data_IF_751580292083
#
_entry.id   IF_751580292083
#
_cell.length_a   1.000
_cell.length_b   1.000
_cell.length_c   1.000
_cell.angle_alpha   90.00
_cell.angle_beta   90.00
_cell.angle_gamma   90.00
#
_symmetry.space_group_name_H-M   'P 1'
#
loop_
_entity.id
_entity.type
_entity.pdbx_description
1 polymer ?
#
# COMPACT_ATOMS: atom_id res chain seq x y z
N UNK A 1 -26.24 -15.74 6.36
CA UNK A 1 -26.19 -13.89 5.81
C UNK A 1 -27.19 -14.71 4.45
N UNK A 2 -28.29 -14.35 4.39
CA UNK A 2 -29.41 -14.67 3.29
C UNK A 2 -29.38 -13.51 2.57
N UNK A 3 -28.86 -13.27 1.18
CA UNK A 3 -28.57 -12.51 0.46
C UNK A 3 -29.98 -12.01 -0.53
N UNK A 4 -30.60 -11.06 -0.37
CA UNK A 4 -31.86 -10.72 -0.73
C UNK A 4 -32.13 -10.71 -1.96
N UNK A 5 -32.95 -11.36 -2.86
CA UNK A 5 -33.10 -11.12 -4.29
C UNK A 5 -33.06 -9.75 -4.87
N UNK A 6 -32.86 -9.03 -4.25
CA UNK A 6 -32.79 -7.37 -4.90
C UNK A 6 -31.22 -7.34 -4.91
N UNK A 7 -30.18 -7.66 -3.71
CA UNK A 7 -28.87 -8.13 -4.18
C UNK A 7 -28.45 -8.93 -5.49
N UNK A 8 -28.96 -10.19 -5.15
CA UNK A 8 -28.86 -10.93 -6.86
C UNK A 8 -29.31 -10.00 -7.90
N UNK A 9 -30.04 -8.99 -8.27
CA UNK A 9 -30.18 -8.23 -9.06
C UNK A 9 -29.06 -7.83 -10.00
N UNK A 10 -28.50 -6.92 -8.89
CA UNK A 10 -26.66 -6.25 -9.32
C UNK A 10 -25.96 -7.03 -10.12
N UNK A 11 -26.71 -8.22 -9.67
CA UNK A 11 -25.36 -9.47 -10.68
C UNK A 11 -26.37 -9.85 -12.29
N UNK A 12 -27.11 -9.81 -12.42
CA UNK A 12 -28.33 -10.08 -13.00
C UNK A 12 -28.02 -8.62 -14.39
N UNK A 13 -26.83 -8.14 -15.18
CA UNK A 13 -26.67 -8.26 -16.25
C UNK A 13 -27.85 -8.57 -17.03
N UNK A 14 -28.88 -7.57 -17.62
CA UNK A 14 -29.57 -8.10 -18.87
C UNK A 14 -29.36 -8.40 -19.99
N UNK A 15 -29.69 -10.04 -20.03
CA UNK A 15 -28.89 -11.28 -21.22
C UNK A 15 -30.29 -11.63 -21.94
N UNK A 16 -30.01 -10.26 -22.81
CA UNK A 16 -30.70 -10.44 -24.57
C UNK A 16 -29.62 -10.10 -25.34
N UNK A 17 -28.59 -11.46 -25.67
CA UNK A 17 -27.43 -10.68 -26.27
C UNK A 17 -26.17 -11.72 -25.83
N UNK A 18 -25.63 -12.64 -26.92
CA UNK A 18 -24.50 -13.65 -26.37
C UNK A 18 -23.50 -12.84 -26.47
N UNK A 19 -22.55 -12.65 -25.42
CA UNK A 19 -21.26 -12.44 -25.35
C UNK A 19 -20.47 -13.64 -24.06
N UNK A 20 -19.28 -14.15 -24.58
CA UNK A 20 -18.56 -14.90 -23.98
C UNK A 20 -18.18 -14.81 -22.85
N UNK A 21 -18.46 -15.17 -21.41
CA UNK A 21 -18.10 -14.33 -19.85
C UNK A 21 -18.58 -15.02 -19.18
N UNK A 22 -19.02 -16.15 -19.00
CA UNK A 22 -19.61 -16.14 -17.49
C UNK A 22 -18.90 -16.49 -16.18
N UNK A 23 -19.31 -15.69 -15.16
CA UNK A 23 -18.62 -15.56 -13.80
C UNK A 23 -19.51 -16.38 -13.17
N UNK A 24 -18.70 -17.76 -12.90
CA UNK A 24 -19.26 -18.87 -11.77
C UNK A 24 -19.26 -18.29 -10.58
N UNK A 25 -20.10 -18.86 -9.96
CA UNK A 25 -19.90 -18.92 -8.39
C UNK A 25 -18.60 -19.18 -7.63
N UNK A 26 -17.92 -20.21 -8.44
CA UNK A 26 -16.25 -20.33 -7.77
C UNK A 26 -15.33 -19.03 -8.28
N UNK A 27 -16.00 -18.47 -9.04
CA UNK A 27 -15.35 -16.94 -9.28
C UNK A 27 -15.59 -16.00 -8.20
N UNK A 28 -16.56 -16.11 -7.55
CA UNK A 28 -17.29 -14.99 -6.69
C UNK A 28 -16.42 -14.49 -5.44
N UNK A 29 -15.37 -15.22 -4.98
CA UNK A 29 -14.47 -15.17 -4.11
C UNK A 29 -13.49 -14.53 -4.54
N UNK A 30 -12.96 -14.54 -5.91
CA UNK A 30 -12.14 -14.19 -6.65
C UNK A 30 -12.20 -12.58 -7.20
N UNK A 31 -13.38 -12.80 -7.57
CA UNK A 31 -14.32 -11.44 -7.99
C UNK A 31 -14.28 -10.33 -6.96
N UNK A 32 -15.22 -10.72 -5.65
CA UNK A 32 -15.01 -9.73 -4.57
C UNK A 32 -14.12 -9.47 -3.87
N UNK A 33 -12.73 -10.18 -4.15
CA UNK A 33 -11.06 -9.79 -3.84
C UNK A 33 -10.83 -8.89 -4.41
N UNK A 34 -11.05 -9.12 -5.63
CA UNK A 34 -10.79 -8.10 -7.13
C UNK A 34 -11.42 -6.71 -6.85
N UNK A 35 -12.95 -6.46 -6.42
CA UNK A 35 -13.73 -5.57 -6.40
C UNK A 35 -13.25 -4.74 -5.41
N UNK A 36 -13.55 -5.42 -3.91
CA UNK A 36 -12.37 -4.78 -2.68
C UNK A 36 -11.39 -4.30 -2.86
N UNK A 37 -10.41 -4.98 -3.67
CA UNK A 37 -9.62 -4.33 -3.53
C UNK A 37 -9.52 -2.89 -4.64
N UNK A 38 -10.19 -3.37 -5.66
CA UNK A 38 -10.06 -1.83 -6.66
C UNK A 38 -11.04 -0.98 -5.72
N UNK A 39 -12.10 -0.98 -5.33
CA UNK A 39 -12.84 -0.21 -4.01
C UNK A 39 -11.49 0.65 -3.12
N UNK A 40 -11.02 -0.48 -2.61
CA UNK A 40 -9.70 -0.20 -1.66
C UNK A 40 -8.91 0.35 -2.78
N UNK A 41 -8.87 0.32 -3.79
CA UNK A 41 -7.55 1.55 -4.51
C UNK A 41 -8.45 2.84 -5.13
N UNK A 42 -9.47 2.52 -5.21
CA UNK A 42 -10.37 4.36 -5.87
C UNK A 42 -10.82 4.83 -4.58
N UNK A 43 -11.00 4.27 -3.61
CA UNK A 43 -11.77 5.02 -2.51
C UNK A 43 -10.43 4.67 -1.46
N UNK A 44 -9.55 4.38 -1.21
CA UNK A 44 -9.38 4.52 0.04
C UNK A 44 -8.49 5.63 0.52
N UNK A 45 -8.07 6.45 0.62
CA UNK A 45 -7.03 7.55 1.18
C UNK A 45 -5.90 7.23 0.79
N UNK A 46 -4.98 7.51 -0.42
CA UNK A 46 -3.59 7.17 -0.51
C UNK A 46 -2.42 7.44 0.59
N UNK A 47 -2.75 9.00 1.33
CA UNK A 47 -1.91 9.31 2.10
C UNK A 47 -1.77 8.32 3.38
N UNK A 48 -2.58 7.69 3.27
CA UNK A 48 -2.40 6.91 4.83
C UNK A 48 -2.50 5.22 4.75
N UNK A 49 -1.62 4.64 5.54
CA UNK A 49 -1.95 3.18 5.74
C UNK A 49 -2.11 2.41 6.89
N UNK A 50 -2.46 3.25 7.83
CA UNK A 50 -3.74 3.15 8.93
C UNK A 50 -4.27 1.72 8.70
N UNK A 51 -5.34 1.96 7.69
CA UNK A 51 -6.11 0.77 8.11
C UNK A 51 -5.62 -0.58 7.65
N UNK A 52 -4.21 -0.68 7.07
CA UNK A 52 -3.29 -2.51 7.54
C UNK A 52 -2.78 -1.99 7.99
N UNK A 53 -2.08 -1.75 9.32
CA UNK A 53 -1.45 -1.83 10.36
C UNK A 53 -1.46 -1.85 11.68
N UNK A 54 -1.27 -2.74 12.32
CA UNK A 54 -1.65 -2.56 13.64
C UNK A 54 -0.89 -1.48 14.28
N UNK A 55 -1.28 -0.81 15.47
CA UNK A 55 -0.69 0.75 15.98
C UNK A 55 0.01 0.80 16.64
N UNK A 56 1.10 -0.55 16.95
CA UNK A 56 2.21 -0.61 17.13
C UNK A 56 3.34 -0.07 15.64
N UNK A 57 2.74 0.22 14.21
CA UNK A 57 3.59 0.55 13.41
C UNK A 57 3.09 1.82 13.23
N UNK A 58 2.86 2.49 14.26
CA UNK A 58 1.78 4.10 13.69
C UNK A 58 3.12 4.85 14.62
N UNK A 59 4.16 4.83 15.52
CA UNK A 59 5.31 5.67 15.76
C UNK A 59 5.40 6.50 15.13
N UNK A 60 5.21 7.90 16.28
CA UNK A 60 5.76 8.91 15.38
C UNK A 60 6.87 9.31 14.79
N UNK A 61 7.68 9.49 13.30
CA UNK A 61 9.05 10.01 12.82
C UNK A 61 9.82 10.75 13.96
N UNK A 62 11.02 10.10 13.94
CA UNK A 62 12.24 11.26 14.72
C UNK A 62 12.27 12.22 14.02
N UNK A 63 12.95 13.27 14.12
CA UNK A 63 13.52 14.66 13.72
C UNK A 63 14.28 14.13 12.43
N UNK A 64 15.68 13.27 12.61
CA UNK A 64 16.68 12.67 11.82
C UNK A 64 15.98 11.88 10.82
N UNK A 65 15.16 11.18 11.48
CA UNK A 65 14.30 10.14 9.71
C UNK A 65 13.26 11.54 9.12
N UNK A 66 12.80 12.11 9.71
CA UNK A 66 11.86 12.99 8.49
C UNK A 66 13.03 13.80 7.68
N UNK A 67 14.53 14.21 8.29
CA UNK A 67 15.18 15.02 7.43
C UNK A 67 15.52 14.19 6.36
N UNK A 68 16.13 12.38 6.58
CA UNK A 68 16.31 11.72 5.40
C UNK A 68 15.10 11.72 4.86
N UNK A 69 13.46 11.38 4.86
CA UNK A 69 12.83 11.37 4.12
C UNK A 69 13.18 12.78 3.30
N UNK A 70 13.16 13.54 3.38
CA UNK A 70 12.84 14.79 2.71
C UNK A 70 14.37 15.03 2.07
N UNK A 71 15.61 14.10 2.25
CA UNK A 71 16.44 14.51 1.13
C UNK A 71 16.39 13.40 0.36
N UNK A 72 15.82 11.98 0.43
CA UNK A 72 15.64 10.99 -0.53
C UNK A 72 14.44 11.93 -1.86
N UNK A 73 13.70 12.37 -1.35
CA UNK A 73 12.34 13.12 -2.46
C UNK A 73 13.22 14.36 -3.51
N UNK A 74 14.68 14.84 -2.79
CA UNK A 74 15.16 15.91 -3.37
C UNK A 74 16.07 15.13 -4.63
N UNK A 75 16.46 13.62 -3.86
CA UNK A 75 17.92 12.71 -4.83
C UNK A 75 17.13 12.24 -5.84
N UNK A 76 15.91 11.60 -5.27
CA UNK A 76 15.57 10.51 -6.00
C UNK A 76 14.56 10.77 -7.19
N UNK A 77 14.38 10.48 -8.28
CA UNK A 77 13.41 10.65 -8.81
C UNK A 77 12.14 9.79 -8.80
N UNK A 78 11.12 11.19 -8.91
CA UNK A 78 9.82 10.91 -8.72
C UNK A 78 8.87 9.83 -8.71
N UNK A 79 9.51 9.43 -10.24
CA UNK A 79 8.77 7.74 -11.15
C UNK A 79 9.25 7.12 -9.88
N UNK A 80 10.55 6.61 -9.19
CA UNK A 80 10.69 6.01 -8.29
C UNK A 80 9.95 5.83 -6.91
N UNK A 81 10.02 7.22 -6.85
CA UNK A 81 9.54 7.45 -5.17
C UNK A 81 7.87 6.96 -5.13
N UNK A 82 7.41 7.55 -6.35
CA UNK A 82 6.43 6.62 -6.44
C UNK A 82 5.53 5.10 -6.76
N UNK A 83 7.16 4.63 -7.09
CA UNK A 83 7.24 3.25 -7.04
C UNK A 83 7.35 2.55 -5.65
N UNK A 84 8.56 2.98 -4.98
CA UNK A 84 8.30 2.84 -3.73
C UNK A 84 6.91 3.00 -2.42
N UNK A 85 6.68 4.35 -3.09
CA UNK A 85 5.02 3.82 -1.73
C UNK A 85 4.47 3.08 -2.35
N UNK A 86 3.91 2.79 -3.51
CA UNK A 86 3.38 1.43 -4.66
C UNK A 86 3.58 0.53 -3.75
N UNK A 87 4.74 0.09 -3.49
CA UNK A 87 5.40 -1.14 -2.95
C UNK A 87 5.21 -1.03 -1.65
N UNK A 88 5.53 -0.43 -1.11
CA UNK A 88 5.21 0.20 0.58
C UNK A 88 3.87 -0.50 0.80
N UNK A 89 2.95 0.27 0.23
CA UNK A 89 1.81 -0.29 0.15
C UNK A 89 1.27 -1.99 0.45
N UNK A 90 1.83 -2.74 -0.66
CA UNK A 90 1.74 -3.47 -1.22
C UNK A 90 2.23 -5.07 -0.04
N UNK A 91 3.52 -4.39 0.44
CA UNK A 91 4.36 -5.20 1.81
C UNK A 91 3.43 -4.75 3.13
N UNK A 92 2.68 -3.79 2.98
CA UNK A 92 1.92 -3.87 4.20
C UNK A 92 0.17 -4.37 4.17
N UNK A 93 -0.12 -4.59 3.02
CA UNK A 93 -1.33 -5.22 3.02
C UNK A 93 -1.00 -6.82 3.21
N UNK A 94 0.15 -7.09 3.15
CA UNK A 94 0.48 -8.63 3.06
C UNK A 94 0.54 -8.93 4.47
N UNK A 95 1.66 -7.91 4.94
CA UNK A 95 2.23 -8.14 6.35
C UNK A 95 1.94 -7.12 7.61
N UNK A 96 1.04 -6.19 7.32
CA UNK A 96 1.01 -5.02 8.38
C UNK A 96 0.10 -5.24 9.56
N UNK A 97 -0.49 -6.37 9.30
CA UNK A 97 -1.43 -7.38 10.59
C UNK A 97 -0.55 -8.24 11.11
N UNK A 98 0.59 -8.65 10.97
CA UNK A 98 1.38 -9.91 11.61
C UNK A 98 1.86 -8.93 12.72
N UNK A 99 2.54 -9.48 13.90
CA UNK A 99 2.99 -8.93 14.96
C UNK A 99 4.60 -9.57 15.24
N UNK A 100 5.23 -8.38 15.51
CA UNK A 100 6.66 -8.36 15.12
C UNK A 100 7.50 -7.90 16.26
N UNK A 101 8.60 -8.63 16.69
CA UNK A 101 9.00 -8.02 18.05
C UNK A 101 9.88 -6.96 17.71
N UNK A 102 9.30 -5.92 17.58
CA UNK A 102 10.07 -4.57 17.69
C UNK A 102 11.56 -4.01 17.85
N UNK A 103 12.14 -4.66 19.20
CA UNK A 103 13.10 -4.67 19.68
C UNK A 103 14.28 -4.96 18.96
N UNK A 104 14.14 -6.01 18.30
CA UNK A 104 15.41 -6.26 16.42
C UNK A 104 15.60 -4.86 16.34
N UNK A 105 14.75 -4.43 15.56
CA UNK A 105 14.57 -3.00 14.86
C UNK A 105 14.86 -3.46 13.61
N UNK A 106 14.13 -4.19 12.67
CA UNK A 106 14.55 -4.70 11.50
C UNK A 106 13.62 -3.70 10.37
N UNK A 107 14.98 -3.49 9.75
CA UNK A 107 14.67 -2.16 8.59
C UNK A 107 13.95 -2.90 7.31
N UNK A 108 12.85 -1.33 7.22
CA UNK A 108 11.81 -1.76 6.41
C UNK A 108 12.28 -2.15 5.25
N UNK A 109 13.32 -1.73 4.67
CA UNK A 109 14.20 -1.69 3.32
C UNK A 109 13.82 -3.23 2.84
N UNK A 110 14.55 -3.96 3.69
CA UNK A 110 14.37 -5.26 3.73
C UNK A 110 13.28 -6.08 3.01
N UNK A 111 11.99 -5.40 3.32
CA UNK A 111 11.06 -5.72 2.56
C UNK A 111 10.27 -5.22 1.28
N UNK A 112 11.04 -4.11 0.87
CA UNK A 112 11.04 -3.13 -0.20
C UNK A 112 11.67 -3.88 -1.56
N UNK A 113 13.43 -4.56 -1.17
CA UNK A 113 14.01 -4.81 -1.61
C UNK A 113 13.76 -6.37 -2.22
N UNK A 114 12.71 -6.71 -1.61
CA UNK A 114 11.94 -8.12 -2.13
C UNK A 114 11.34 -7.48 -3.63
N UNK A 115 10.75 -6.21 -3.80
CA UNK A 115 9.91 -6.30 -5.02
C UNK A 115 10.30 -5.86 -5.93
N UNK A 116 11.54 -6.26 -6.66
CA UNK A 116 12.42 -6.13 -7.64
C UNK A 116 12.82 -4.41 -7.95
N UNK A 117 13.39 -3.99 -6.61
CA UNK A 117 14.13 -2.81 -7.07
C UNK A 117 15.47 -2.90 -7.76
N UNK A 118 15.76 -2.09 -8.84
CA UNK A 118 17.15 -2.04 -9.03
C UNK A 118 18.01 -1.41 -7.65
N UNK A 119 19.59 -1.99 -7.08
CA UNK A 119 20.56 -1.56 -6.44
C UNK A 119 20.51 0.19 -5.70
N UNK A 120 20.25 0.79 -7.09
CA UNK A 120 19.94 1.97 -6.78
C UNK A 120 19.00 2.98 -6.92
N UNK A 121 17.90 2.36 -6.47
CA UNK A 121 16.46 3.15 -6.84
C UNK A 121 16.12 2.98 -5.14
N UNK A 122 16.76 2.22 -4.33
CA UNK A 122 16.78 2.52 -2.73
C UNK A 122 18.00 2.96 -2.24
N UNK A 123 18.91 3.99 -2.71
CA UNK A 123 20.40 4.16 -2.58
C UNK A 123 19.87 5.42 -1.41
N UNK A 124 19.13 6.16 -1.43
CA UNK A 124 18.90 7.37 -0.55
C UNK A 124 17.50 7.09 0.41
N UNK A 125 17.16 5.66 0.15
CA UNK A 125 16.24 4.96 1.28
C UNK A 125 16.46 5.13 2.31
N UNK A 126 16.21 6.02 3.73
CA UNK A 126 16.53 5.77 4.68
C UNK A 126 16.48 4.25 5.84
N UNK A 127 17.92 3.09 4.86
CA UNK A 127 17.69 1.62 5.51
C UNK A 127 17.96 1.45 6.85
N UNK A 128 18.72 1.86 7.66
CA UNK A 128 19.05 1.84 8.73
C UNK A 128 18.15 2.57 9.57
N UNK A 129 17.34 3.52 9.55
CA UNK A 129 16.54 4.13 10.47
C UNK A 129 15.31 3.81 10.30
N UNK A 130 14.60 3.47 9.09
CA UNK A 130 12.80 3.46 8.99
C UNK A 130 12.61 1.59 9.23
N UNK A 131 12.34 1.37 10.46
CA UNK A 131 12.05 0.64 10.69
C UNK A 131 10.18 0.10 10.69
N UNK A 132 9.92 -0.88 11.55
CA UNK A 132 8.23 -1.37 11.10
C UNK A 132 7.60 -0.18 12.09
N UNK A 133 8.35 0.10 13.53
CA UNK A 133 7.94 0.80 14.09
C UNK A 133 6.87 2.12 13.65
N UNK A 134 7.89 2.61 12.49
CA UNK A 134 7.76 4.19 11.71
C UNK A 134 6.53 3.83 10.51
N UNK A 135 6.24 2.40 10.55
CA UNK A 135 6.25 2.06 8.44
C UNK A 135 5.17 3.40 8.39
N UNK A 136 3.59 3.01 9.24
CA UNK A 136 2.64 4.19 8.94
C UNK A 136 2.99 5.69 8.36
N UNK A 137 3.80 6.31 9.67
CA UNK A 137 3.91 7.82 9.87
C UNK A 137 4.71 7.73 8.75
N UNK A 138 5.92 7.44 8.64
CA UNK A 138 6.93 7.14 7.77
C UNK A 138 6.14 7.19 5.83
N UNK A 139 5.35 6.31 5.64
CA UNK A 139 4.77 6.08 4.42
C UNK A 139 3.94 7.34 3.99
N UNK A 140 2.49 7.81 5.35
CA UNK A 140 1.99 8.72 5.31
C UNK A 140 3.32 10.60 4.76
N UNK A 141 3.96 10.31 5.97
CA UNK A 141 5.02 11.75 5.40
C UNK A 141 5.53 11.92 3.86
N UNK A 142 6.57 10.82 3.57
CA UNK A 142 7.17 10.60 2.24
C UNK A 142 5.44 10.48 1.18
N UNK A 143 4.36 10.13 1.25
CA UNK A 143 3.72 10.67 0.36
C UNK A 143 3.02 12.31 0.33
N UNK A 144 3.23 12.61 1.28
CA UNK A 144 2.86 14.35 1.67
C UNK A 144 3.86 15.15 0.62
N UNK A 145 5.40 14.90 1.19
CA UNK A 145 6.35 15.31 0.15
C UNK A 145 6.04 14.78 -1.04
N UNK A 146 5.73 13.82 -1.70
CA UNK A 146 5.66 13.61 -3.07
C UNK A 146 4.07 13.94 -3.81
N UNK A 147 3.72 14.48 -2.94
CA UNK A 147 2.67 14.78 -3.64
C UNK A 147 2.50 16.29 -3.85
N UNK A 148 3.36 17.01 -2.73
CA UNK A 148 4.36 18.31 -2.89
C UNK A 148 5.03 18.67 -3.97
N UNK A 149 5.70 17.78 -4.15
CA UNK A 149 6.95 17.42 -5.40
C UNK A 149 6.16 17.50 -6.58
N UNK A 150 5.30 16.59 -6.84
CA UNK A 150 4.34 16.04 -7.47
C UNK A 150 3.24 17.39 -8.46
N UNK A 151 2.69 18.12 -8.23
CA UNK A 151 1.91 19.44 -8.03
C UNK A 151 2.92 20.58 -8.45
N UNK A 152 4.33 20.59 -9.01
CA UNK A 152 5.36 21.94 -8.77
C UNK A 152 6.30 21.81 -10.26
#
# INVERSE_FOLDING_TARGET
MLFDEKSCKLFLVNLEGQQKGFILCRHMCNLWRLLHDAVLLEFVDRSTINNFVLDMYREPLTDSLKQQLQEMIKKTPLGIVKQILDAWREVVQSEGQNIRDLNKKEPFSNWLDNIMFFDNELEFFPKELLTWDYCATGYAYLYELFKRSSCN
#
